data_IF_210952819871
#
_entry.id   IF_210952819871
#
_cell.length_a   1.000
_cell.length_b   1.000
_cell.length_c   1.000
_cell.angle_alpha   90.00
_cell.angle_beta   90.00
_cell.angle_gamma   90.00
#
_symmetry.space_group_name_H-M   'P 1'
#
loop_
_entity.id
_entity.type
_entity.pdbx_description
1 polymer ?
#
# COMPACT_ATOMS: atom_id res chain seq x y z
N UNK A 1 -37.86 22.65 -36.56
CA UNK A 1 -38.20 21.12 -35.43
C UNK A 1 -39.06 19.97 -36.75
N UNK A 2 -38.42 18.86 -36.36
CA UNK A 2 -38.42 17.81 -37.68
C UNK A 2 -38.84 16.56 -36.52
N UNK A 3 -39.52 17.01 -35.37
CA UNK A 3 -40.37 16.00 -34.60
C UNK A 3 -41.20 16.48 -33.62
N UNK A 4 -42.26 17.34 -33.62
CA UNK A 4 -42.99 17.82 -32.78
C UNK A 4 -42.88 17.13 -31.73
N UNK A 5 -42.90 15.88 -31.73
CA UNK A 5 -43.17 15.35 -30.09
C UNK A 5 -42.51 15.28 -29.22
N UNK A 6 -41.25 15.66 -29.86
CA UNK A 6 -39.54 15.40 -29.21
C UNK A 6 -39.27 16.86 -29.16
N UNK A 7 -38.90 17.28 -27.61
CA UNK A 7 -38.86 18.28 -27.29
C UNK A 7 -37.24 18.69 -27.30
N UNK A 8 -36.58 17.83 -27.62
CA UNK A 8 -35.00 17.68 -27.93
C UNK A 8 -34.43 17.83 -29.62
N UNK A 9 -35.71 17.86 -30.19
CA UNK A 9 -35.57 18.18 -32.25
C UNK A 9 -35.53 19.93 -32.29
N UNK A 10 -34.99 20.18 -32.98
CA UNK A 10 -34.75 21.26 -33.28
C UNK A 10 -33.75 22.32 -34.58
N UNK A 11 -33.79 22.86 -35.57
CA UNK A 11 -32.80 23.06 -36.51
C UNK A 11 -31.52 24.01 -35.73
N UNK A 12 -32.07 24.12 -34.51
CA UNK A 12 -30.73 24.53 -33.81
C UNK A 12 -30.36 24.12 -32.71
N UNK A 13 -30.66 23.15 -32.05
CA UNK A 13 -30.53 21.62 -31.31
C UNK A 13 -28.84 21.43 -31.83
N UNK A 14 -28.05 20.68 -30.93
CA UNK A 14 -27.40 19.82 -30.94
C UNK A 14 -27.81 18.48 -30.87
N UNK A 15 -27.17 17.50 -31.49
CA UNK A 15 -27.37 16.66 -31.80
C UNK A 15 -26.70 15.23 -30.54
N UNK A 16 -27.14 14.57 -30.45
CA UNK A 16 -26.73 13.52 -28.92
C UNK A 16 -26.95 12.00 -30.03
N UNK A 17 -26.00 11.48 -28.84
CA UNK A 17 -26.06 9.87 -29.45
C UNK A 17 -27.33 9.39 -29.42
N UNK A 18 -28.27 9.04 -29.66
CA UNK A 18 -29.76 8.74 -29.45
C UNK A 18 -30.60 8.35 -30.72
N UNK A 19 -29.81 8.20 -31.91
CA UNK A 19 -30.08 7.67 -33.16
C UNK A 19 -31.07 8.21 -33.58
N UNK A 20 -31.51 9.91 -33.49
CA UNK A 20 -32.71 10.64 -34.05
C UNK A 20 -31.79 11.62 -34.49
N UNK A 21 -32.42 12.51 -35.29
CA UNK A 21 -31.53 13.44 -36.33
C UNK A 21 -32.70 14.55 -35.17
N UNK A 22 -31.55 15.42 -34.24
CA UNK A 22 -31.69 16.32 -32.90
C UNK A 22 -31.53 17.37 -33.77
N UNK A 23 -30.91 17.88 -34.51
CA UNK A 23 -30.69 19.01 -35.48
C UNK A 23 -30.99 19.45 -36.65
N UNK A 24 -32.22 18.60 -37.10
CA UNK A 24 -33.50 18.21 -38.12
C UNK A 24 -32.19 18.97 -39.85
N UNK A 25 -30.61 18.53 -39.50
CA UNK A 25 -30.01 18.47 -41.03
C UNK A 25 -30.80 17.49 -41.66
N UNK A 26 -31.63 16.57 -41.53
CA UNK A 26 -31.70 15.51 -42.69
C UNK A 26 -30.47 13.76 -42.05
N UNK A 27 -30.00 14.14 -41.35
CA UNK A 27 -29.18 12.81 -40.53
C UNK A 27 -29.39 12.63 -39.23
N UNK A 28 -28.49 11.25 -38.40
CA UNK A 28 -27.97 11.46 -37.15
C UNK A 28 -26.65 11.28 -37.53
N UNK A 29 -26.09 12.34 -36.77
CA UNK A 29 -24.97 12.54 -36.85
C UNK A 29 -24.08 12.87 -35.86
N UNK A 30 -24.32 12.40 -34.33
CA UNK A 30 -23.54 12.98 -34.10
C UNK A 30 -21.97 12.98 -33.77
N UNK A 31 -21.52 14.36 -33.30
CA UNK A 31 -20.05 13.78 -33.38
C UNK A 31 -19.46 14.23 -32.32
N UNK A 32 -18.69 13.28 -31.47
CA UNK A 32 -18.13 13.35 -30.20
C UNK A 32 -17.13 14.17 -29.98
N UNK A 33 -16.73 14.78 -28.82
CA UNK A 33 -15.86 15.94 -28.94
C UNK A 33 -14.33 15.52 -28.63
N UNK A 34 -14.81 14.42 -27.68
CA UNK A 34 -13.39 14.43 -27.18
C UNK A 34 -13.44 12.35 -27.10
N UNK A 35 -12.24 11.66 -28.07
CA UNK A 35 -11.86 10.08 -27.73
C UNK A 35 -12.68 9.88 -29.38
N UNK A 36 -12.43 8.44 -29.89
CA UNK A 36 -12.67 8.01 -31.38
C UNK A 36 -14.20 8.15 -32.33
N UNK A 37 -15.42 8.80 -31.46
CA UNK A 37 -16.38 9.53 -32.24
C UNK A 37 -17.19 8.99 -33.71
N UNK A 38 -17.62 7.80 -33.82
CA UNK A 38 -18.48 7.19 -35.01
C UNK A 38 -19.47 7.57 -35.26
N UNK A 39 -20.25 7.14 -36.35
CA UNK A 39 -21.74 7.29 -36.44
C UNK A 39 -22.89 6.52 -35.45
N UNK A 40 -23.94 7.22 -35.74
CA UNK A 40 -24.88 6.30 -34.70
C UNK A 40 -25.51 5.31 -35.59
N UNK A 41 -25.28 4.63 -36.60
CA UNK A 41 -25.75 3.62 -36.91
C UNK A 41 -24.22 2.41 -37.39
N UNK A 42 -23.31 2.72 -36.67
CA UNK A 42 -22.39 1.43 -37.16
C UNK A 42 -21.91 0.82 -35.55
N UNK A 43 -21.23 0.09 -35.76
CA UNK A 43 -20.65 -0.64 -34.42
C UNK A 43 -19.42 -1.56 -35.28
N UNK A 44 -18.48 -0.82 -35.14
CA UNK A 44 -17.40 -0.58 -36.30
C UNK A 44 -16.15 -2.15 -35.65
N UNK A 45 -16.46 -2.37 -34.54
CA UNK A 45 -15.37 -3.59 -33.93
C UNK A 45 -16.65 -4.69 -33.41
N UNK A 46 -18.02 -4.55 -33.86
CA UNK A 46 -19.09 -5.82 -33.34
C UNK A 46 -19.37 -6.37 -32.03
N UNK A 47 -19.15 -5.31 -30.89
CA UNK A 47 -19.06 -5.72 -29.78
C UNK A 47 -20.81 -5.16 -29.14
N UNK A 48 -21.63 -4.42 -30.28
CA UNK A 48 -22.77 -4.39 -29.83
C UNK A 48 -22.97 -2.91 -29.58
N UNK A 49 -21.88 -2.10 -29.29
CA UNK A 49 -22.03 -0.30 -29.13
C UNK A 49 -21.88 -0.07 -30.29
N UNK A 50 -22.61 1.33 -30.18
CA UNK A 50 -22.66 2.23 -31.35
C UNK A 50 -21.14 2.97 -31.35
N UNK A 51 -20.95 3.44 -32.44
CA UNK A 51 -19.23 4.08 -32.16
C UNK A 51 -19.42 5.37 -31.93
N UNK A 52 -20.61 6.10 -31.13
CA UNK A 52 -20.70 7.51 -31.01
C UNK A 52 -21.21 7.37 -29.06
N UNK A 53 -21.55 6.09 -28.98
CA UNK A 53 -21.29 5.82 -27.27
C UNK A 53 -20.36 4.80 -26.95
N UNK A 54 -19.53 4.22 -27.96
CA UNK A 54 -18.03 3.93 -27.35
C UNK A 54 -16.79 4.74 -27.13
N UNK A 55 -16.42 4.46 -25.97
CA UNK A 55 -15.35 4.91 -26.63
C UNK A 55 -13.80 3.91 -26.77
N UNK A 56 -13.96 3.03 -27.42
CA UNK A 56 -13.00 2.51 -27.97
C UNK A 56 -13.67 1.52 -29.27
N UNK A 57 -14.13 2.25 -30.38
CA UNK A 57 -14.80 2.10 -31.73
C UNK A 57 -14.28 0.43 -32.06
N UNK A 58 -13.33 0.19 -32.11
CA UNK A 58 -12.13 -0.85 -32.41
C UNK A 58 -11.67 -2.10 -31.82
N UNK A 59 -12.05 -2.07 -30.73
CA UNK A 59 -11.93 -3.10 -29.62
C UNK A 59 -13.31 -3.18 -29.01
N UNK A 60 -13.49 -4.46 -29.55
CA UNK A 60 -15.38 -5.25 -28.68
C UNK A 60 -14.45 -5.73 -27.45
N UNK A 61 -13.30 -5.48 -26.38
CA UNK A 61 -13.30 -6.00 -25.36
C UNK A 61 -13.76 -4.27 -24.47
N UNK A 62 -13.85 -2.81 -25.28
CA UNK A 62 -13.59 -1.77 -24.37
C UNK A 62 -15.02 -1.09 -24.85
N UNK A 63 -16.05 -1.18 -24.25
CA UNK A 63 -17.06 -0.44 -24.59
C UNK A 63 -17.80 0.07 -23.48
N UNK A 64 -19.27 0.89 -23.40
CA UNK A 64 -19.54 1.20 -22.31
C UNK A 64 -20.20 -0.07 -21.69
N UNK A 65 -20.01 0.14 -20.28
CA UNK A 65 -20.33 -1.37 -19.79
C UNK A 65 -19.49 -2.50 -19.63
N UNK A 66 -18.55 -2.38 -20.25
CA UNK A 66 -17.14 -3.56 -20.75
C UNK A 66 -16.30 -3.50 -19.25
N UNK A 67 -15.45 -4.85 -19.22
CA UNK A 67 -15.12 -4.83 -17.80
C UNK A 67 -13.91 -4.85 -17.85
N UNK A 68 -13.52 -3.67 -16.83
CA UNK A 68 -12.31 -3.14 -16.59
C UNK A 68 -11.01 -4.21 -16.28
N UNK A 69 -9.93 -4.60 -16.94
CA UNK A 69 -8.93 -5.76 -17.17
C UNK A 69 -7.90 -4.59 -15.92
N UNK A 70 -7.91 -5.24 -14.98
CA UNK A 70 -7.05 -4.83 -13.79
C UNK A 70 -5.61 -5.42 -13.64
N UNK A 71 -4.74 -4.37 -14.21
CA UNK A 71 -3.14 -4.88 -14.86
C UNK A 71 -2.78 -4.42 -15.72
N UNK A 72 -4.51 -3.76 -16.50
CA UNK A 72 -4.19 -3.91 -18.16
C UNK A 72 -4.16 -2.18 -18.84
N UNK A 73 -4.69 -1.18 -18.15
CA UNK A 73 -4.72 0.09 -18.69
C UNK A 73 -5.63 0.39 -18.86
N UNK A 74 -6.65 0.03 -19.25
CA UNK A 74 -7.73 0.46 -19.75
C UNK A 74 -9.17 0.91 -19.04
N UNK A 75 -9.84 2.14 -19.25
CA UNK A 75 -11.55 2.03 -18.37
C UNK A 75 -12.02 1.29 -19.93
N UNK A 76 -12.08 0.25 -19.62
CA UNK A 76 -12.43 -0.77 -20.57
C UNK A 76 -14.35 -0.29 -20.62
N UNK A 77 -14.68 0.41 -19.48
CA UNK A 77 -16.15 0.27 -19.11
C UNK A 77 -17.06 1.47 -19.48
N UNK A 78 -16.15 2.52 -19.95
CA UNK A 78 -16.29 3.88 -20.79
C UNK A 78 -16.73 4.64 -19.28
N UNK A 79 -16.88 4.60 -18.06
CA UNK A 79 -17.09 5.32 -16.97
C UNK A 79 -15.78 5.99 -16.39
N UNK A 80 -15.90 7.30 -16.65
CA UNK A 80 -14.68 8.07 -15.90
C UNK A 80 -14.95 7.87 -14.43
N UNK A 81 -15.36 7.73 -13.73
CA UNK A 81 -16.16 7.43 -12.36
C UNK A 81 -15.63 6.09 -11.85
N UNK A 82 -15.34 5.44 -12.56
CA UNK A 82 -14.75 3.84 -12.43
C UNK A 82 -13.45 3.39 -12.73
N UNK A 83 -12.67 3.77 -13.18
CA UNK A 83 -11.00 3.50 -13.15
C UNK A 83 -9.69 4.70 -13.34
N UNK A 84 -8.99 4.44 -12.50
CA UNK A 84 -7.63 4.41 -13.06
C UNK A 84 -7.54 2.78 -11.87
N UNK A 85 -6.56 2.10 -13.02
CA UNK A 85 -5.93 0.28 -12.60
C UNK A 85 -6.22 0.33 -11.44
N UNK A 86 -6.92 -1.55 -10.66
CA UNK A 86 -6.63 -2.17 -9.94
C UNK A 86 -5.30 -2.75 -10.03
N UNK A 87 -4.48 -1.83 -9.26
CA UNK A 87 -2.84 -2.62 -9.64
C UNK A 87 -2.43 -3.49 -8.78
N UNK A 88 -1.88 -4.58 -9.91
CA UNK A 88 -1.21 -5.97 -8.92
C UNK A 88 -0.40 -6.26 -8.29
N UNK A 89 0.32 -4.99 -8.41
CA UNK A 89 1.83 -4.44 -7.59
C UNK A 89 2.97 -4.89 -8.80
N UNK A 90 2.53 -5.61 -9.69
CA UNK A 90 3.74 -6.22 -11.00
C UNK A 90 4.79 -5.45 -11.18
N UNK A 91 4.05 -3.69 -11.51
CA UNK A 91 4.67 -2.66 -12.19
C UNK A 91 4.58 -1.79 -11.26
N UNK A 92 5.30 -0.69 -11.38
CA UNK A 92 5.10 1.04 -10.89
C UNK A 92 3.36 1.73 -10.94
N UNK A 93 3.15 1.57 -12.44
CA UNK A 93 1.94 1.87 -12.88
C UNK A 93 0.68 0.99 -12.82
N UNK A 94 1.03 -0.50 -12.73
CA UNK A 94 0.24 -1.54 -11.92
C UNK A 94 0.19 -1.47 -10.83
N UNK A 95 1.05 -0.27 -9.38
CA UNK A 95 1.11 -0.19 -8.25
C UNK A 95 -0.08 -0.81 -7.22
N UNK A 96 -0.37 -1.68 -6.75
CA UNK A 96 -1.21 -1.90 -5.67
C UNK A 96 -1.29 -1.09 -3.98
N UNK A 97 -2.60 -0.83 -3.80
CA UNK A 97 -2.11 0.68 -2.74
C UNK A 97 -1.70 0.37 -1.57
N UNK A 98 -1.66 -1.34 -1.06
CA UNK A 98 -0.91 -2.00 0.02
C UNK A 98 -0.35 -3.13 -0.48
N UNK A 99 0.65 -3.58 0.66
CA UNK A 99 0.25 -5.19 0.21
C UNK A 99 -0.71 -5.66 0.78
N UNK A 100 -1.41 -5.63 2.19
CA UNK A 100 -2.24 -6.24 2.56
C UNK A 100 -3.27 -5.85 1.32
N UNK A 101 -3.76 -4.74 0.46
CA UNK A 101 -4.95 -4.82 -0.46
C UNK A 101 -4.13 -5.62 -1.78
N UNK A 102 -3.33 -6.24 -2.00
CA UNK A 102 -2.81 -6.83 -2.91
C UNK A 102 -3.09 -7.92 -2.62
N UNK A 103 -2.99 -8.63 -1.59
CA UNK A 103 -3.28 -9.93 -1.04
C UNK A 103 -4.86 -10.07 -0.89
N UNK A 104 -5.41 -9.04 -0.28
CA UNK A 104 -7.06 -8.78 -0.03
C UNK A 104 -7.58 -9.32 -1.80
N UNK A 105 -7.08 -8.61 -3.06
CA UNK A 105 -7.56 -8.64 -4.21
C UNK A 105 -7.05 -9.51 -4.68
N UNK A 106 -6.68 -10.33 -3.93
CA UNK A 106 -5.75 -12.08 -4.52
C UNK A 106 -4.65 -11.34 -5.99
N UNK A 107 -4.83 -10.31 -5.74
CA UNK A 107 -3.14 -10.02 -7.38
C UNK A 107 -2.18 -10.08 -6.22
N UNK A 108 -2.02 -10.57 -5.38
CA UNK A 108 -0.35 -11.29 -4.68
C UNK A 108 -0.87 -12.37 -3.88
N UNK A 109 -0.03 -13.47 -4.01
CA UNK A 109 -0.15 -14.90 -2.87
C UNK A 109 1.32 -14.95 -2.44
N UNK A 110 2.39 -14.80 -3.03
CA UNK A 110 3.09 -15.53 -2.61
C UNK A 110 4.33 -14.24 -1.62
N UNK A 111 5.09 -14.37 -1.34
CA UNK A 111 5.99 -13.45 -0.70
C UNK A 111 6.85 -13.04 -1.53
N UNK A 112 7.55 -11.90 -1.97
CA UNK A 112 8.09 -11.01 -2.78
C UNK A 112 8.05 -9.44 -2.24
N UNK A 113 8.94 -8.84 -4.02
CA UNK A 113 9.17 -7.67 -3.96
C UNK A 113 7.50 -7.05 -4.50
N UNK A 114 7.08 -6.11 -4.46
CA UNK A 114 5.65 -5.44 -5.09
C UNK A 114 5.58 -3.93 -5.27
N UNK A 115 5.25 -3.39 -5.94
CA UNK A 115 4.67 -2.20 -6.26
C UNK A 115 3.63 -1.65 -5.44
N UNK A 116 3.83 -0.90 -4.53
CA UNK A 116 2.18 -0.10 -4.18
C UNK A 116 2.58 1.20 -3.98
N UNK A 117 1.31 1.97 -4.54
CA UNK A 117 1.04 3.46 -3.86
C UNK A 117 0.13 3.32 -2.62
N UNK A 118 0.74 3.96 -1.55
CA UNK A 118 -0.17 4.23 -0.45
C UNK A 118 -1.53 5.02 -0.77
N UNK A 119 -2.37 4.95 -0.22
CA UNK A 119 -4.04 5.56 -0.55
C UNK A 119 -3.64 7.00 0.47
N UNK A 120 -2.57 7.20 1.00
CA UNK A 120 -2.73 8.42 2.16
C UNK A 120 -1.71 9.29 1.26
N UNK A 121 -0.77 8.72 0.22
CA UNK A 121 0.03 9.50 -0.48
C UNK A 121 0.00 9.11 -2.27
N UNK A 122 -1.38 9.82 -2.34
CA UNK A 122 -1.34 8.68 -3.97
C UNK A 122 -0.70 9.43 -4.98
N UNK A 123 -0.02 8.51 -6.18
CA UNK A 123 1.52 8.45 -6.66
C UNK A 123 2.81 8.75 -5.63
N UNK A 124 2.46 8.61 -5.10
CA UNK A 124 4.41 8.13 -4.55
C UNK A 124 4.64 6.68 -4.11
N UNK A 125 4.66 5.85 -5.60
CA UNK A 125 4.67 4.62 -5.61
C UNK A 125 6.45 3.95 -4.93
N UNK A 126 6.07 2.99 -4.71
CA UNK A 126 7.41 2.49 -4.27
C UNK A 126 7.69 1.24 -4.29
N UNK A 127 8.91 0.44 -4.09
CA UNK A 127 9.36 -0.90 -4.19
C UNK A 127 8.76 -1.44 -2.75
N UNK A 128 8.30 -2.17 -2.33
CA UNK A 128 8.42 -2.77 -1.24
C UNK A 128 8.68 -4.23 -0.73
N UNK A 129 8.83 -5.14 -0.18
CA UNK A 129 9.03 -6.28 0.83
C UNK A 129 7.44 -6.77 0.72
N UNK A 130 7.09 -7.56 0.23
CA UNK A 130 5.78 -8.09 0.54
C UNK A 130 5.75 -9.40 1.27
N UNK A 131 5.65 -9.93 2.63
CA UNK A 131 5.01 -10.85 3.27
C UNK A 131 3.99 -11.30 3.20
N UNK A 132 3.57 -12.13 1.88
CA UNK A 132 1.72 -13.05 1.88
C UNK A 132 1.62 -13.83 2.74
N UNK A 133 2.34 -14.67 3.38
CA UNK A 133 1.77 -16.21 3.82
C UNK A 133 2.49 -16.29 5.43
N UNK A 134 2.91 -15.46 6.27
CA UNK A 134 3.35 -15.64 7.77
C UNK A 134 1.86 -14.69 8.06
N UNK A 135 1.04 -15.52 9.46
CA UNK A 135 0.03 -14.74 10.37
C UNK A 135 -0.54 -14.22 9.09
N UNK A 136 -1.29 -14.61 8.14
CA UNK A 136 -2.46 -13.80 7.20
C UNK A 136 -1.63 -13.15 5.91
N UNK A 137 -0.41 -12.87 6.22
CA UNK A 137 0.02 -12.59 5.08
C UNK A 137 -0.40 -11.10 4.84
N UNK A 138 -0.19 -10.09 3.99
CA UNK A 138 -0.26 -8.82 3.79
C UNK A 138 0.66 -7.73 4.52
N UNK A 139 1.85 -8.60 5.04
CA UNK A 139 2.82 -7.60 5.87
C UNK A 139 3.74 -6.85 4.47
N UNK A 140 3.89 -5.55 5.24
CA UNK A 140 4.41 -4.80 4.07
C UNK A 140 5.97 -4.36 4.89
N UNK A 141 7.23 -4.93 4.53
CA UNK A 141 8.51 -4.49 4.93
C UNK A 141 8.79 -3.09 5.06
N UNK A 142 9.01 -2.24 6.24
CA UNK A 142 8.95 -1.12 6.57
C UNK A 142 10.27 -0.61 6.97
N UNK A 143 10.65 -1.40 7.64
CA UNK A 143 12.45 -1.15 7.92
C UNK A 143 13.28 -2.53 8.65
N UNK A 144 14.19 -2.05 8.63
CA UNK A 144 15.54 -3.49 8.49
C UNK A 144 16.75 -2.31 9.79
N UNK A 145 16.54 -2.85 10.66
CA UNK A 145 17.63 -2.27 11.44
C UNK A 145 19.30 -3.56 11.61
N UNK A 146 20.39 -3.21 11.03
CA UNK A 146 21.43 -4.12 11.19
C UNK A 146 22.54 -3.58 12.58
N UNK A 147 22.39 -4.30 13.59
CA UNK A 147 23.50 -4.16 14.68
C UNK A 147 24.71 -3.53 14.12
N UNK A 148 25.66 -3.88 13.11
CA UNK A 148 26.89 -4.00 12.84
C UNK A 148 26.96 -2.50 12.40
N UNK A 149 25.92 -2.07 12.04
CA UNK A 149 25.63 0.03 11.70
C UNK A 149 24.66 0.88 13.03
N UNK A 150 24.79 0.07 14.21
CA UNK A 150 24.68 0.45 15.28
C UNK A 150 25.66 1.63 15.68
N UNK A 151 25.60 3.21 15.61
CA UNK A 151 26.05 4.44 16.02
C UNK A 151 25.63 5.17 14.67
N UNK A 152 25.07 4.76 13.41
CA UNK A 152 24.56 5.18 12.32
C UNK A 152 23.39 6.59 12.58
N UNK A 153 23.87 7.73 12.40
CA UNK A 153 23.25 8.72 11.79
C UNK A 153 22.04 8.51 10.93
N UNK A 154 20.73 8.88 12.09
CA UNK A 154 19.22 8.81 10.92
C UNK A 154 17.99 7.52 11.34
N UNK A 155 18.86 6.43 12.27
CA UNK A 155 17.79 5.85 12.74
C UNK A 155 16.64 6.21 13.71
N UNK A 156 16.92 7.48 14.39
CA UNK A 156 16.35 7.76 15.06
C UNK A 156 15.94 9.75 14.84
N UNK A 157 15.78 9.96 13.57
CA UNK A 157 15.18 10.82 12.34
C UNK A 157 14.15 10.25 11.87
N UNK A 158 12.56 11.29 12.27
CA UNK A 158 11.47 11.05 11.28
C UNK A 158 11.60 10.83 9.62
N UNK A 159 12.56 10.90 9.16
CA UNK A 159 12.72 10.93 7.51
C UNK A 159 13.27 9.84 6.68
N UNK A 160 12.95 9.21 5.40
CA UNK A 160 13.47 8.23 5.31
C UNK A 160 14.77 7.53 5.37
N UNK A 161 15.70 6.77 5.73
CA UNK A 161 16.20 6.07 5.89
C UNK A 161 17.42 5.23 4.81
N UNK A 162 18.42 5.51 4.09
CA UNK A 162 18.43 4.47 3.12
C UNK A 162 17.78 3.21 2.15
N UNK A 163 16.78 4.27 1.71
CA UNK A 163 15.62 4.17 1.27
C UNK A 163 15.75 3.10 -0.34
N UNK A 164 17.26 3.40 -0.59
CA UNK A 164 17.18 2.14 -1.92
C UNK A 164 17.54 1.40 -1.81
N UNK A 165 17.46 0.88 -0.25
CA UNK A 165 17.24 -0.72 0.08
C UNK A 165 16.41 -1.38 0.73
N UNK A 166 14.97 -0.70 0.55
CA UNK A 166 13.74 -0.58 0.69
C UNK A 166 13.17 -1.83 0.58
N UNK A 167 14.01 -2.96 -0.31
CA UNK A 167 13.57 -4.45 -0.29
C UNK A 167 14.73 -5.59 0.35
N UNK A 168 15.67 -4.62 1.14
CA UNK A 168 16.80 -5.78 1.17
C UNK A 168 16.61 -6.19 2.77
N UNK A 169 16.51 -7.17 2.97
CA UNK A 169 16.36 -8.06 4.39
C UNK A 169 17.79 -8.04 5.39
N UNK A 170 18.80 -7.13 5.24
CA UNK A 170 20.10 -7.29 5.41
C UNK A 170 20.89 -5.93 5.25
N UNK A 171 19.89 -4.97 5.02
CA UNK A 171 20.56 -3.84 4.88
C UNK A 171 19.96 -2.76 5.80
N UNK A 172 20.63 -2.06 6.68
CA UNK A 172 20.45 -0.74 7.30
C UNK A 172 19.40 0.40 7.01
N UNK A 173 18.24 0.44 6.57
CA UNK A 173 17.09 1.65 6.38
C UNK A 173 16.03 1.03 7.65
N UNK A 174 15.10 2.62 6.65
CA UNK A 174 13.82 2.68 7.36
C UNK A 174 12.91 3.36 6.20
N UNK A 175 11.51 3.39 6.46
CA UNK A 175 10.75 4.57 6.04
C UNK A 175 10.17 5.81 6.77
N UNK A 176 9.67 6.69 6.50
CA UNK A 176 9.66 7.78 7.11
C UNK A 176 8.34 7.36 7.90
N UNK A 177 8.07 7.98 8.73
CA UNK A 177 6.72 7.62 10.13
C UNK A 177 6.02 7.96 9.04
N UNK A 178 5.60 8.52 8.29
CA UNK A 178 4.58 9.09 7.27
C UNK A 178 4.12 7.95 6.13
N UNK A 179 5.38 7.33 5.67
CA UNK A 179 4.84 6.19 5.09
C UNK A 179 4.75 4.51 5.76
N UNK A 180 5.34 4.90 6.84
CA UNK A 180 5.26 3.59 7.58
C UNK A 180 3.51 4.01 8.18
N UNK A 181 2.79 4.81 8.09
CA UNK A 181 1.78 4.66 8.86
C UNK A 181 0.74 4.65 7.98
N UNK A 182 0.28 5.24 6.77
CA UNK A 182 0.00 5.10 5.37
C UNK A 182 -0.24 3.91 4.78
N UNK A 183 0.75 3.03 5.05
CA UNK A 183 0.92 1.67 4.65
C UNK A 183 0.48 0.51 5.65
N UNK A 184 0.69 0.90 6.90
CA UNK A 184 -0.55 0.34 8.53
C UNK A 184 -1.58 0.37 8.01
N UNK A 185 -2.61 0.26 6.80
CA UNK A 185 -4.04 0.28 6.91
C UNK A 185 -5.09 -0.45 7.80
N UNK A 186 -4.31 -1.51 8.77
CA UNK A 186 -5.22 -2.37 9.63
C UNK A 186 -4.55 -1.99 11.44
N UNK A 187 -3.58 -0.94 10.98
CA UNK A 187 -2.90 -0.29 12.37
C UNK A 187 -2.07 -1.29 13.16
N UNK A 188 -1.26 -2.71 12.41
CA UNK A 188 -0.61 -3.65 12.66
C UNK A 188 0.60 -3.56 12.69
N UNK A 189 1.45 -3.67 14.00
CA UNK A 189 2.70 -3.74 13.32
C UNK A 189 3.18 -5.11 14.01
N UNK A 190 4.49 -5.63 13.52
CA UNK A 190 5.22 -6.62 14.08
C UNK A 190 6.65 -6.57 13.71
N UNK A 191 7.59 -7.35 14.84
CA UNK A 191 8.83 -7.17 14.59
C UNK A 191 9.42 -8.55 14.56
N UNK A 192 10.49 -8.50 13.92
CA UNK A 192 11.20 -9.71 14.07
C UNK A 192 12.40 -10.09 14.40
N UNK A 193 13.14 -10.39 15.06
CA UNK A 193 14.37 -9.86 15.83
C UNK A 193 15.42 -11.09 15.63
N UNK A 194 16.84 -10.77 15.53
CA UNK A 194 17.88 -11.83 14.60
C UNK A 194 18.98 -11.47 16.17
N UNK A 195 19.51 -12.51 15.94
CA UNK A 195 21.17 -12.80 16.44
C UNK A 195 21.98 -11.55 15.67
N UNK A 196 22.93 -11.15 16.00
CA UNK A 196 23.85 -10.62 15.27
C UNK A 196 25.05 -11.00 14.24
N UNK A 197 24.77 -12.50 14.11
CA UNK A 197 24.93 -13.42 13.18
C UNK A 197 23.48 -12.89 11.95
N UNK A 198 22.46 -12.56 12.05
CA UNK A 198 21.47 -12.65 11.44
C UNK A 198 20.48 -14.02 11.63
N UNK A 199 20.82 -14.72 12.26
CA UNK A 199 19.68 -15.88 12.50
C UNK A 199 19.05 -15.71 13.30
N UNK A 200 17.63 -15.91 12.93
CA UNK A 200 15.95 -15.77 13.30
C UNK A 200 16.02 -16.69 14.92
N UNK A 201 15.30 -15.36 15.59
CA UNK A 201 15.76 -15.36 17.36
C UNK A 201 14.63 -15.63 17.72
N UNK A 202 13.55 -14.30 17.49
CA UNK A 202 12.19 -14.46 18.37
C UNK A 202 11.34 -13.56 17.24
N UNK A 203 10.08 -13.72 17.39
CA UNK A 203 9.12 -13.36 17.20
C UNK A 203 8.17 -12.24 18.00
N UNK A 204 7.87 -10.99 17.69
CA UNK A 204 6.71 -10.03 18.15
C UNK A 204 5.82 -9.89 17.43
N UNK A 205 4.56 -9.83 17.64
CA UNK A 205 3.57 -10.11 17.35
C UNK A 205 2.32 -8.99 17.63
N UNK A 206 1.37 -8.02 17.06
CA UNK A 206 -0.07 -7.79 17.64
C UNK A 206 0.26 -6.08 18.56
N UNK A 207 0.94 -5.63 18.00
CA UNK A 207 0.76 -3.90 18.09
C UNK A 207 -0.01 -3.30 17.40
N UNK A 208 -1.39 -3.39 17.39
CA UNK A 208 -2.57 -2.72 17.31
C UNK A 208 -2.52 -0.93 17.54
N UNK A 209 -3.17 -0.03 16.44
CA UNK A 209 -3.36 1.03 16.57
C UNK A 209 -1.84 1.90 16.55
N UNK A 210 -0.64 1.38 16.29
CA UNK A 210 0.67 1.64 16.94
C UNK A 210 0.63 3.50 15.59
N UNK A 211 0.74 4.23 16.03
CA UNK A 211 1.46 5.43 15.33
C UNK A 211 2.87 6.00 15.97
N UNK A 212 3.63 5.98 14.94
CA UNK A 212 5.02 6.77 15.01
C UNK A 212 4.45 7.53 15.85
N UNK A 213 5.37 8.14 16.75
CA UNK A 213 5.47 9.73 17.69
C UNK A 213 4.43 9.52 17.97
N UNK A 214 3.22 8.83 18.63
CA UNK A 214 2.49 8.91 19.65
C UNK A 214 2.13 7.76 20.06
N UNK A 215 1.43 7.54 21.17
CA UNK A 215 1.19 6.50 22.64
C UNK A 215 0.36 5.85 22.15
N UNK A 216 0.37 4.51 21.96
CA UNK A 216 0.09 3.13 21.24
C UNK A 216 -0.02 2.08 22.87
N UNK A 217 -1.09 1.30 22.60
CA UNK A 217 -1.34 -0.03 23.57
C UNK A 217 -1.13 -1.15 22.53
N UNK A 218 0.03 -1.78 22.62
CA UNK A 218 0.00 -3.24 22.28
C UNK A 218 -0.65 -4.63 22.94
N UNK A 219 -1.26 -5.93 22.62
CA UNK A 219 -1.36 -6.67 23.00
C UNK A 219 -0.22 -7.85 22.47
N UNK A 220 0.65 -8.27 23.44
CA UNK A 220 1.81 -9.62 23.23
C UNK A 220 1.06 -10.82 22.63
N UNK A 221 2.34 -11.80 22.37
CA UNK A 221 2.30 -13.20 22.46
C UNK A 221 3.51 -13.71 22.09
N UNK A 222 4.15 -14.31 22.72
CA UNK A 222 5.94 -15.04 22.74
C UNK A 222 5.75 -16.48 22.58
N UNK A 223 6.53 -17.03 21.04
CA UNK A 223 6.17 -18.79 21.09
C UNK A 223 7.02 -19.19 21.49
N UNK A 224 7.46 -19.15 22.91
CA UNK A 224 8.07 -19.91 23.76
C UNK A 224 7.76 -19.75 25.20
N UNK A 225 7.65 -18.44 25.66
CA UNK A 225 6.84 -18.06 27.05
C UNK A 225 5.32 -18.03 26.89
N UNK A 226 4.63 -18.73 27.36
CA UNK A 226 3.10 -18.10 27.26
C UNK A 226 2.78 -16.97 28.36
N UNK A 227 2.36 -16.05 27.98
CA UNK A 227 2.14 -15.02 28.81
C UNK A 227 0.56 -14.38 28.37
N UNK A 228 -0.19 -14.80 27.87
CA UNK A 228 -1.92 -14.69 27.45
C UNK A 228 -2.15 -13.11 27.95
N UNK A 229 -2.26 -12.33 27.89
CA UNK A 229 -3.68 -11.50 28.03
C UNK A 229 -2.90 -10.10 28.68
N UNK A 230 -1.84 -9.13 28.36
CA UNK A 230 -0.76 -7.91 28.84
C UNK A 230 -1.14 -7.29 27.60
N UNK A 231 -1.75 -6.21 28.01
CA UNK A 231 -1.11 -4.77 26.97
C UNK A 231 -0.73 -3.90 27.61
N UNK A 232 0.48 -3.39 26.57
CA UNK A 232 1.38 -2.32 27.16
C UNK A 232 1.56 -1.19 26.68
N UNK A 233 1.18 0.03 27.27
CA UNK A 233 1.88 1.13 26.66
C UNK A 233 2.82 1.09 26.28
N UNK A 234 3.17 2.24 24.78
CA UNK A 234 3.93 2.59 24.11
C UNK A 234 4.27 3.97 24.60
N UNK A 235 5.29 4.31 26.00
CA UNK A 235 5.52 5.54 26.60
C UNK A 235 6.77 6.43 25.76
N UNK A 236 6.67 7.22 25.56
CA UNK A 236 7.72 8.18 25.10
C UNK A 236 8.49 9.02 26.16
N UNK A 237 10.11 8.31 25.98
CA UNK A 237 10.86 8.79 27.51
C UNK A 237 11.58 9.20 26.78
N UNK A 238 12.22 10.49 27.56
CA UNK A 238 13.29 11.49 26.87
C UNK A 238 14.60 10.61 26.48
N UNK A 239 14.74 10.75 25.22
CA UNK A 239 16.04 9.64 25.13
C UNK A 239 16.06 8.19 24.25
N UNK A 240 13.90 7.95 24.31
CA UNK A 240 13.67 6.82 23.37
C UNK A 240 13.38 6.74 22.62
N UNK A 241 13.43 6.58 21.04
CA UNK A 241 12.82 6.61 20.37
C UNK A 241 12.40 5.17 19.44
N UNK A 242 11.12 4.95 19.08
CA UNK A 242 10.36 3.43 18.81
C UNK A 242 9.47 2.60 19.84
N UNK A 243 9.05 1.57 19.63
CA UNK A 243 7.84 0.56 20.01
C UNK A 243 8.27 0.24 21.11
N UNK A 244 8.12 1.25 22.47
CA UNK A 244 8.86 0.87 23.63
C UNK A 244 7.48 -0.07 24.76
N UNK A 245 7.59 -0.87 25.23
CA UNK A 245 6.55 -1.78 26.09
C UNK A 245 7.14 -1.20 27.13
N UNK A 246 5.89 -0.21 27.83
CA UNK A 246 6.11 0.46 29.23
C UNK A 246 7.40 1.45 29.34
N UNK A 247 7.05 1.62 30.79
CA UNK A 247 8.19 2.87 31.31
C UNK A 247 9.70 2.38 31.82
N UNK A 248 9.85 1.51 31.56
CA UNK A 248 11.26 0.47 31.90
C UNK A 248 12.08 0.05 30.71
N UNK A 249 13.31 -0.54 30.49
CA UNK A 249 14.40 -0.74 29.47
C UNK A 249 13.67 -2.48 29.80
N UNK A 250 13.46 -3.14 30.20
CA UNK A 250 13.16 -4.59 30.70
C UNK A 250 11.72 -5.29 29.83
N UNK A 251 11.34 -3.91 29.34
CA UNK A 251 10.05 -4.68 28.56
C UNK A 251 9.69 -3.76 27.20
N UNK A 252 10.60 -3.20 26.77
CA UNK A 252 10.77 -2.81 25.19
C UNK A 252 11.09 -3.40 24.20
N UNK A 253 10.38 -3.29 22.87
CA UNK A 253 10.00 -3.98 21.72
C UNK A 253 11.24 -3.17 20.83
N UNK A 254 11.27 -1.82 20.99
CA UNK A 254 12.32 -1.31 19.77
C UNK A 254 12.32 -0.12 21.10
N UNK A 255 13.95 0.48 21.13
CA UNK A 255 13.90 1.24 21.73
C UNK A 255 15.39 2.01 21.06
N UNK A 256 15.64 3.02 19.79
CA UNK A 256 16.58 4.43 19.80
C UNK A 256 16.87 5.27 20.95
N UNK A 257 18.63 4.93 21.27
CA UNK A 257 18.71 5.51 22.27
C UNK A 257 19.40 6.81 21.81
N UNK A 258 19.52 7.85 22.64
CA UNK A 258 20.34 9.21 22.66
C UNK A 258 21.91 8.59 22.44
N UNK A 259 22.57 8.51 20.95
CA UNK A 259 23.77 7.65 20.90
C UNK A 259 23.44 6.76 20.14
N UNK A 260 22.30 6.68 19.08
CA UNK A 260 22.47 5.63 18.19
C UNK A 260 22.88 3.95 18.23
N UNK A 261 22.13 3.70 19.85
CA UNK A 261 21.78 2.22 19.98
C UNK A 261 20.79 1.83 20.15
N UNK A 262 20.11 0.94 19.70
CA UNK A 262 18.81 -0.42 19.59
C UNK A 262 19.16 -1.88 20.05
N UNK A 263 18.16 -2.45 20.58
CA UNK A 263 18.19 -3.23 21.32
C UNK A 263 16.71 -3.95 20.97
N UNK A 264 16.04 -5.55 20.33
CA UNK A 264 14.96 -5.99 20.18
C UNK A 264 15.19 -7.26 21.68
N UNK A 265 15.69 -7.20 22.49
CA UNK A 265 15.49 -7.52 23.83
C UNK A 265 15.88 -7.22 25.01
N UNK A 266 15.02 -7.26 26.31
CA UNK A 266 16.03 -6.82 27.45
C UNK A 266 15.83 -7.78 28.46
N UNK A 267 16.38 -8.54 28.87
CA UNK A 267 16.22 -9.80 29.94
C UNK A 267 17.90 -9.76 30.30
N UNK A 268 18.08 -9.44 31.74
CA UNK A 268 19.48 -9.64 33.07
C UNK A 268 19.27 -10.74 32.85
N UNK A 269 20.32 -12.00 31.81
CA UNK A 269 20.83 -13.44 32.26
C UNK A 269 21.81 -13.66 31.04
N UNK A 270 22.71 -14.65 31.57
CA UNK A 270 23.79 -14.89 30.37
C UNK A 270 23.29 -15.88 29.47
N UNK A 271 23.48 -15.20 27.95
CA UNK A 271 22.80 -15.64 26.92
C UNK A 271 21.86 -15.07 26.59
N UNK A 272 21.12 -13.63 26.57
CA UNK A 272 20.68 -12.67 26.25
C UNK A 272 21.22 -12.02 25.45
N UNK A 273 20.55 -11.39 23.98
CA UNK A 273 21.65 -10.19 23.24
C UNK A 273 21.13 -8.93 24.40
N UNK A 274 21.01 -8.92 25.12
CA UNK A 274 21.42 -7.27 25.68
C UNK A 274 20.54 -6.13 25.64
N UNK A 275 20.30 -5.78 26.76
CA UNK A 275 19.53 -4.09 26.67
C UNK A 275 20.15 -3.15 25.60
N UNK A 276 19.58 -1.88 25.30
CA UNK A 276 19.84 -1.31 24.94
C UNK A 276 20.76 0.27 25.77
N UNK A 277 22.18 0.01 25.19
CA UNK A 277 22.96 0.80 26.33
C UNK A 277 23.87 0.00 27.30
N UNK A 278 24.23 -1.91 27.42
CA UNK A 278 24.64 -2.85 27.78
C UNK A 278 25.18 -3.40 27.04
N UNK A 279 25.70 -3.00 25.69
CA UNK A 279 25.99 -4.14 24.67
C UNK A 279 25.17 -5.13 24.09
N UNK A 280 23.88 -4.84 24.23
CA UNK A 280 23.24 -5.63 22.78
C UNK A 280 23.27 -5.21 21.53
N UNK A 281 23.32 -6.80 21.28
CA UNK A 281 23.91 -6.98 19.78
C UNK A 281 23.07 -7.24 18.65
N UNK A 282 21.99 -7.28 18.55
CA UNK A 282 20.63 -8.08 17.74
C UNK A 282 20.24 -7.56 16.49
N UNK A 283 20.07 -7.71 15.23
CA UNK A 283 19.62 -7.19 14.13
C UNK A 283 17.63 -7.42 13.93
N UNK A 284 16.99 -6.29 13.65
CA UNK A 284 15.62 -6.44 13.52
C UNK A 284 14.98 -6.11 11.90
N UNK A 285 13.72 -6.44 11.38
CA UNK A 285 13.00 -6.08 10.63
C UNK A 285 11.39 -5.60 11.47
N UNK A 286 11.04 -4.59 10.71
CA UNK A 286 9.89 -3.92 10.98
C UNK A 286 8.92 -4.15 9.85
N UNK A 287 7.37 -4.90 10.13
CA UNK A 287 6.68 -4.87 9.12
C UNK A 287 4.77 -3.87 9.79
N UNK A 288 4.67 -3.52 8.34
CA UNK A 288 3.00 -2.48 8.44
C UNK A 288 2.39 -3.62 7.80
N UNK A 289 0.83 -3.42 8.36
CA UNK A 289 -0.28 -4.17 7.55
C UNK A 289 -1.67 -3.07 8.00
#
# INVERSE_FOLDING_TARGET
DCDDTDPQSSNTANEICDGLDNDCNGLADYVATEGDGGSEDQDTDGDGSIDCADCADGDSSTFPGAPELCGDGIDNDCDPSTAAEVGDGTSAACAGSTCAQLLADGLASDDGVYWIDPPANPGDSLQVRCDMTTDGGGWTLVGVAIYANSGGAGWNDEGDLNLVSSTDLNAHWHLSSDRMNALATSGEYRALCFDSNNNYSRYWWGVTDYNWGALTTASESWDTYDRTGASYATAWSSGHYGLVSGSTEAVVVITAHNGNHWACAGSAGPGGEGFTGRGGVSNMRIWAK
#
